data_IF_052598266706
#
_entry.id   IF_052598266706
#
_cell.length_a   1.000
_cell.length_b   1.000
_cell.length_c   1.000
_cell.angle_alpha   90.00
_cell.angle_beta   90.00
_cell.angle_gamma   90.00
#
_symmetry.space_group_name_H-M   'P 1'
#
loop_
_entity.id
_entity.type
_entity.pdbx_description
1 polymer ?
#
# COMPACT_ATOMS: atom_id res chain seq x y z
N UNK A 1 -7.71 -7.59 -7.69
CA UNK A 1 -7.73 -6.39 -7.40
C UNK A 1 -8.78 -5.74 -6.51
N UNK A 2 -8.42 -5.13 -5.59
CA UNK A 2 -9.45 -4.38 -4.20
C UNK A 2 -10.01 -3.13 -4.53
N UNK A 3 -10.03 -2.74 -3.54
CA UNK A 3 -10.87 -1.25 -3.09
C UNK A 3 -10.33 -0.58 -2.53
N UNK A 4 -9.79 0.96 -2.61
CA UNK A 4 -9.18 1.98 -1.87
C UNK A 4 -10.11 2.43 -0.81
N UNK A 5 -9.75 1.83 0.77
CA UNK A 5 -10.31 2.28 1.67
C UNK A 5 -10.25 3.87 1.88
N UNK A 6 -9.76 4.96 1.26
CA UNK A 6 -9.84 5.90 1.51
C UNK A 6 -10.54 6.90 0.45
N UNK A 7 -10.65 6.09 -0.81
CA UNK A 7 -11.64 7.35 -1.67
C UNK A 7 -12.26 5.73 -2.98
N UNK A 8 -12.39 5.12 -2.52
CA UNK A 8 -13.52 3.71 -3.06
C UNK A 8 -13.38 4.01 -3.98
N UNK A 9 -12.05 3.72 -4.72
CA UNK A 9 -11.58 3.62 -6.01
C UNK A 9 -10.92 2.50 -6.04
N UNK A 10 -10.44 1.87 -7.30
CA UNK A 10 -9.78 0.63 -7.74
C UNK A 10 -8.19 0.55 -7.04
N UNK A 11 -7.77 -0.33 -6.69
CA UNK A 11 -6.06 -0.61 -6.45
C UNK A 11 -5.97 -1.30 -7.41
N UNK A 12 -4.42 -1.13 -7.46
CA UNK A 12 -3.83 -1.99 -8.40
C UNK A 12 -2.07 -2.49 -7.82
N UNK A 13 -1.89 -3.82 -7.47
CA UNK A 13 -0.51 -4.03 -6.73
C UNK A 13 -0.79 -3.65 -5.04
N UNK A 14 0.56 -3.39 -4.89
CA UNK A 14 0.99 -2.93 -2.98
C UNK A 14 2.18 -2.03 -3.31
N UNK A 15 2.02 -1.18 -2.34
CA UNK A 15 2.68 -0.03 -1.81
C UNK A 15 3.24 0.25 -0.65
N UNK A 16 4.54 0.24 -0.06
CA UNK A 16 4.82 0.24 1.19
C UNK A 16 4.81 1.86 1.77
N UNK A 17 3.99 2.16 2.78
CA UNK A 17 3.55 3.26 3.07
C UNK A 17 4.93 3.61 3.65
N UNK A 18 5.74 3.62 4.25
CA UNK A 18 7.41 3.51 4.74
C UNK A 18 8.37 4.63 3.53
N UNK A 19 9.15 3.40 3.22
CA UNK A 19 9.78 3.33 1.65
C UNK A 19 9.25 3.28 0.29
N UNK A 20 8.00 3.37 0.08
CA UNK A 20 7.03 3.47 -1.13
C UNK A 20 7.75 2.50 -2.37
N UNK A 21 8.14 1.47 -1.54
CA UNK A 21 8.43 -0.02 -2.49
C UNK A 21 7.23 -0.39 -3.20
N UNK A 22 6.72 -0.61 -4.59
CA UNK A 22 6.25 -1.14 -5.45
C UNK A 22 6.20 -2.97 -5.01
N UNK A 23 5.09 -3.40 -5.35
CA UNK A 23 4.54 -4.79 -5.31
C UNK A 23 3.77 -5.05 -5.66
N UNK A 24 3.88 -6.55 -6.57
CA UNK A 24 2.55 -7.19 -7.52
C UNK A 24 1.72 -7.28 -6.49
N UNK A 25 2.19 -7.93 -5.51
CA UNK A 25 1.83 -9.02 -4.34
C UNK A 25 2.05 -7.98 -2.64
N UNK A 26 1.03 -8.32 -1.67
CA UNK A 26 1.19 -8.17 -0.88
C UNK A 26 2.68 -8.89 -0.06
N UNK A 27 3.82 -8.17 0.56
CA UNK A 27 4.68 -8.75 0.52
C UNK A 27 5.58 -8.91 2.16
N UNK A 28 4.90 -10.32 3.00
CA UNK A 28 4.97 -10.24 3.81
C UNK A 28 6.81 -9.97 4.34
N UNK A 29 7.89 -10.40 3.29
CA UNK A 29 9.15 -9.79 4.37
C UNK A 29 9.83 -8.30 3.81
N UNK A 30 8.45 -7.81 3.70
CA UNK A 30 8.87 -6.33 3.39
C UNK A 30 8.67 -5.67 4.80
N UNK A 31 9.52 -5.59 6.17
CA UNK A 31 9.06 -5.11 7.14
C UNK A 31 9.69 -4.04 7.26
N UNK A 32 9.13 -2.91 7.86
CA UNK A 32 9.24 -1.46 8.68
C UNK A 32 8.99 -1.34 10.29
N UNK A 33 9.69 -0.28 10.71
CA UNK A 33 9.16 0.42 12.38
C UNK A 33 9.87 -0.91 13.36
N UNK A 34 9.76 -0.51 14.31
CA UNK A 34 9.58 -1.38 15.51
C UNK A 34 8.46 -1.25 16.59
N UNK A 35 8.15 -2.34 17.07
CA UNK A 35 9.09 -3.87 16.10
C UNK A 35 8.57 -3.98 14.48
N UNK A 36 9.50 -4.38 13.98
CA UNK A 36 9.24 -4.87 12.34
C UNK A 36 8.12 -5.53 12.12
N UNK A 37 7.36 -4.97 11.43
CA UNK A 37 5.93 -5.27 10.82
C UNK A 37 6.04 -5.04 9.24
N UNK A 38 5.21 -6.28 8.16
CA UNK A 38 4.84 -5.76 6.77
C UNK A 38 3.54 -4.90 6.64
N UNK A 39 3.15 -4.48 7.61
CA UNK A 39 1.56 -4.12 7.41
C UNK A 39 1.46 -2.84 6.91
N UNK A 40 2.96 -2.05 6.76
CA UNK A 40 3.16 -1.21 5.95
C UNK A 40 2.82 -1.18 4.38
N UNK A 41 3.00 -2.41 3.86
CA UNK A 41 2.68 -2.91 2.77
C UNK A 41 1.49 -2.75 2.33
N UNK A 42 0.84 -2.11 1.78
CA UNK A 42 -0.12 -1.98 1.56
C UNK A 42 -1.41 -1.53 0.07
N UNK A 43 -2.33 -1.83 0.21
CA UNK A 43 -2.73 -2.03 -1.57
C UNK A 43 -2.71 -0.57 -2.09
N UNK A 44 -1.95 -0.22 -3.32
CA UNK A 44 -1.94 0.98 -3.91
C UNK A 44 -3.01 1.25 -4.76
N UNK A 45 -3.38 2.88 -4.29
CA UNK A 45 -4.49 3.55 -5.34
C UNK A 45 -3.96 3.19 -6.47
N UNK A 46 -4.77 3.02 -7.56
CA UNK A 46 -4.91 3.17 -8.97
C UNK A 46 -4.93 4.71 -9.20
N UNK A 47 -5.21 5.61 -8.94
CA UNK A 47 -5.45 6.90 -9.15
C UNK A 47 -4.47 8.16 -8.45
N UNK A 48 -3.86 8.14 -7.44
CA UNK A 48 -3.18 8.42 -6.63
C UNK A 48 -1.76 7.98 -6.62
N UNK A 49 -1.18 6.58 -6.90
CA UNK A 49 -0.18 5.58 -6.89
C UNK A 49 -0.01 5.45 -5.52
N UNK A 50 -0.58 6.22 -4.93
CA UNK A 50 -0.01 5.60 -2.99
C UNK A 50 -0.91 4.52 -2.59
N UNK A 51 0.34 4.45 -1.71
CA UNK A 51 -0.16 3.03 -0.74
C UNK A 51 -1.69 4.14 -0.06
N UNK A 52 -2.57 2.83 0.34
CA UNK A 52 -4.07 3.11 -0.04
C UNK A 52 -4.42 4.17 1.59
N UNK A 53 -3.26 4.03 2.93
CA UNK A 53 -3.57 4.71 3.91
C UNK A 53 -3.02 6.40 4.11
N UNK A 54 -2.41 6.59 2.39
CA UNK A 54 -1.61 7.49 2.28
C UNK A 54 -2.35 7.98 1.16
N UNK A 55 -3.32 7.62 0.99
CA UNK A 55 -4.13 8.27 -0.27
C UNK A 55 -5.04 9.28 -0.05
N UNK A 56 -4.78 10.53 -0.84
CA UNK A 56 -5.18 11.84 -0.89
C UNK A 56 -6.29 12.47 -2.07
N UNK A 57 -7.05 11.34 -2.63
CA UNK A 57 -7.77 11.53 -3.45
C UNK A 57 -9.13 12.33 -2.85
#
# INVERSE_FOLDING_TARGET
MGICAKCEGETEGWKCAICGVEAKEHDSTHEHGDPPSDRHCMPKCKTCRKAEVLCSC
#
